data_IF_904014384821
#
_entry.id   IF_904014384821
#
_cell.length_a   1.000
_cell.length_b   1.000
_cell.length_c   1.000
_cell.angle_alpha   90.00
_cell.angle_beta   90.00
_cell.angle_gamma   90.00
#
_symmetry.space_group_name_H-M   'P 1'
#
loop_
_entity.id
_entity.type
_entity.pdbx_description
1 polymer ?
#
# COMPACT_ATOMS: atom_id res chain seq x y z
N UNK A 1 -21.03 67.11 -0.70
CA UNK A 1 -20.89 65.92 -1.71
C UNK A 1 -20.05 64.60 -1.36
N UNK A 2 -20.45 64.11 -0.24
CA UNK A 2 -19.28 63.42 0.71
C UNK A 2 -19.01 62.34 0.67
N UNK A 3 -18.14 61.67 0.07
CA UNK A 3 -17.28 60.47 0.13
C UNK A 3 -17.79 59.47 0.18
N UNK A 4 -18.86 59.16 -0.42
CA UNK A 4 -19.68 57.24 -0.25
C UNK A 4 -18.46 56.23 -0.91
N UNK A 5 -17.44 56.30 -1.06
CA UNK A 5 -16.62 55.73 -2.10
C UNK A 5 -15.63 54.79 -1.16
N UNK A 6 -15.06 55.32 -0.23
CA UNK A 6 -14.13 54.72 1.01
C UNK A 6 -14.35 53.69 1.98
N UNK A 7 -15.35 53.74 2.12
CA UNK A 7 -16.64 52.49 3.07
C UNK A 7 -16.45 51.12 2.25
N UNK A 8 -16.63 51.19 1.51
CA UNK A 8 -17.33 50.17 0.01
C UNK A 8 -15.66 49.44 -0.09
N UNK A 9 -14.74 50.56 -0.69
CA UNK A 9 -13.69 49.77 -0.35
C UNK A 9 -13.01 49.34 0.33
N UNK A 10 -12.73 49.53 1.79
CA UNK A 10 -12.03 48.97 2.63
C UNK A 10 -12.86 47.62 3.13
N UNK A 11 -14.45 47.49 2.85
CA UNK A 11 -15.48 46.72 2.77
C UNK A 11 -15.14 45.58 2.12
N UNK A 12 -14.61 45.98 0.83
CA UNK A 12 -14.29 44.53 -0.16
C UNK A 12 -12.45 44.31 0.25
N UNK A 13 -12.28 45.44 0.57
CA UNK A 13 -10.27 44.68 0.96
C UNK A 13 -10.27 43.59 1.86
N UNK A 14 -11.17 44.27 2.93
CA UNK A 14 -11.30 43.03 4.05
C UNK A 14 -12.25 41.61 3.65
N UNK A 15 -13.10 41.98 2.56
CA UNK A 15 -13.27 40.59 2.39
C UNK A 15 -13.17 39.71 1.19
N UNK A 16 -11.96 40.30 0.53
CA UNK A 16 -11.17 39.63 -0.04
C UNK A 16 -9.73 39.10 0.77
N UNK A 17 -9.21 39.73 1.35
CA UNK A 17 -8.59 39.13 2.61
C UNK A 17 -9.02 38.30 3.23
N UNK A 18 -10.45 38.17 3.50
CA UNK A 18 -10.95 37.18 4.18
C UNK A 18 -11.01 35.78 3.48
N UNK A 19 -11.54 35.80 2.07
CA UNK A 19 -11.88 34.79 1.39
C UNK A 19 -10.48 34.54 0.88
N UNK A 20 -9.30 34.95 0.78
CA UNK A 20 -7.99 34.33 0.25
C UNK A 20 -7.31 33.87 1.80
N UNK A 21 -7.16 34.53 3.03
CA UNK A 21 -7.10 33.74 4.45
C UNK A 21 -8.04 32.81 4.28
N UNK A 22 -9.46 32.67 3.94
CA UNK A 22 -10.17 31.12 3.84
C UNK A 22 -9.69 30.12 2.99
N UNK A 23 -9.35 30.63 1.89
CA UNK A 23 -8.41 29.73 1.42
C UNK A 23 -7.58 28.69 1.32
N UNK A 24 -6.65 28.97 2.46
CA UNK A 24 -5.78 27.58 2.95
C UNK A 24 -5.64 26.65 3.35
N UNK A 25 -7.38 25.72 3.66
CA UNK A 25 -7.30 24.41 4.04
C UNK A 25 -7.42 23.78 2.47
N UNK A 26 -7.62 24.11 1.44
CA UNK A 26 -7.62 24.15 -0.07
C UNK A 26 -6.58 23.89 -0.19
N UNK A 27 -5.18 24.30 -0.09
CA UNK A 27 -4.00 24.51 -0.33
C UNK A 27 -2.88 23.34 0.62
N UNK A 28 -3.87 22.98 1.80
CA UNK A 28 -3.24 21.93 2.34
C UNK A 28 -3.31 20.50 1.91
N UNK A 29 -2.78 19.96 0.67
CA UNK A 29 -3.25 19.12 0.24
C UNK A 29 -2.18 18.12 1.14
N UNK A 30 -1.97 18.12 2.30
CA UNK A 30 -1.31 16.81 3.31
C UNK A 30 -2.33 16.50 4.13
N UNK A 31 -2.06 15.04 3.89
CA UNK A 31 -3.21 13.79 4.29
C UNK A 31 -4.53 13.77 3.59
N UNK A 32 -4.55 13.71 2.34
CA UNK A 32 -5.80 14.04 1.83
C UNK A 32 -5.38 12.62 0.05
N UNK A 33 -6.73 11.93 0.53
CA UNK A 33 -5.89 10.35 -0.18
C UNK A 33 -6.08 11.03 -1.77
N UNK A 34 -5.46 10.60 -2.69
CA UNK A 34 -5.45 11.12 -4.30
C UNK A 34 -6.22 10.21 -4.80
N UNK A 35 -6.78 10.79 -6.36
CA UNK A 35 -7.19 9.48 -7.15
C UNK A 35 -6.18 8.39 -7.42
N UNK A 36 -6.88 7.15 -7.48
CA UNK A 36 -5.60 6.23 -8.21
C UNK A 36 -4.90 5.92 -7.20
N UNK A 37 -4.82 6.61 -5.95
CA UNK A 37 -3.58 6.43 -5.01
C UNK A 37 -3.50 4.74 -4.54
N UNK A 38 -2.49 3.75 -4.45
CA UNK A 38 -2.22 2.27 -4.47
C UNK A 38 -1.51 2.20 -2.92
N UNK A 39 -1.10 3.16 -2.33
CA UNK A 39 -0.24 2.85 -1.31
C UNK A 39 -0.90 3.88 0.03
N UNK A 40 -0.12 4.17 0.96
CA UNK A 40 -0.57 4.66 2.17
C UNK A 40 -0.69 6.49 1.68
N UNK A 41 -0.79 7.22 2.35
CA UNK A 41 -0.62 8.76 2.76
C UNK A 41 0.47 9.26 3.04
N UNK A 42 0.93 10.59 2.65
CA UNK A 42 2.39 10.99 3.01
C UNK A 42 2.36 11.16 4.30
N UNK A 43 3.20 10.38 4.52
CA UNK A 43 4.08 10.00 6.23
C UNK A 43 4.57 11.66 6.90
N UNK A 44 3.57 12.21 7.76
CA UNK A 44 3.96 13.25 8.75
C UNK A 44 4.71 13.45 9.84
N UNK A 45 4.32 12.07 10.23
CA UNK A 45 4.82 11.92 11.73
C UNK A 45 6.03 10.55 11.50
N UNK A 46 7.18 10.62 12.06
CA UNK A 46 7.62 9.68 12.07
C UNK A 46 7.85 8.50 12.36
N UNK A 47 6.44 7.91 13.22
CA UNK A 47 5.81 6.51 13.00
C UNK A 47 5.05 6.40 11.83
N UNK A 48 4.22 7.37 11.49
CA UNK A 48 3.75 6.91 10.13
C UNK A 48 5.06 6.18 8.71
N UNK A 49 6.27 7.00 8.99
CA UNK A 49 7.39 6.48 7.88
C UNK A 49 7.37 5.08 8.30
N UNK A 50 7.89 5.02 9.89
CA UNK A 50 8.24 3.39 9.87
C UNK A 50 7.10 2.03 9.70
N UNK A 51 6.40 2.75 9.76
CA UNK A 51 4.72 1.69 9.52
C UNK A 51 5.28 1.73 8.13
N UNK A 52 5.26 2.69 6.92
CA UNK A 52 5.40 2.48 5.39
C UNK A 52 6.30 1.96 4.97
N UNK A 53 8.07 1.77 5.83
CA UNK A 53 8.67 1.27 5.81
C UNK A 53 8.71 -0.73 5.93
N UNK A 54 8.31 -0.73 6.95
CA UNK A 54 7.93 -1.94 7.25
C UNK A 54 7.25 -2.89 6.78
N UNK A 55 5.66 -1.58 6.02
CA UNK A 55 4.32 -2.42 5.41
C UNK A 55 5.43 -2.53 3.85
N UNK A 56 6.54 -1.75 3.32
CA UNK A 56 6.89 -1.93 1.92
C UNK A 56 7.86 -3.09 2.11
N UNK A 57 8.42 -3.49 3.17
CA UNK A 57 9.25 -4.72 3.40
C UNK A 57 8.54 -6.22 3.14
N UNK A 58 7.52 -5.79 4.02
CA UNK A 58 6.17 -7.05 4.59
C UNK A 58 5.60 -7.61 3.11
N UNK A 59 5.51 -6.26 2.62
CA UNK A 59 4.91 -6.55 0.92
C UNK A 59 5.41 -7.41 0.49
N UNK A 60 6.85 -6.95 0.18
CA UNK A 60 7.70 -7.55 -1.30
C UNK A 60 7.83 -9.05 -0.53
N UNK A 61 7.97 -9.41 0.55
CA UNK A 61 8.32 -10.47 1.24
C UNK A 61 7.60 -11.28 0.86
N UNK A 62 6.03 -11.08 1.38
CA UNK A 62 4.53 -11.90 1.26
C UNK A 62 4.41 -11.90 -0.39
N UNK A 63 5.07 -11.27 -0.85
CA UNK A 63 4.68 -11.29 -2.80
C UNK A 63 5.72 -12.00 -3.27
N UNK A 64 7.02 -12.54 -2.63
CA UNK A 64 8.15 -13.24 -3.54
C UNK A 64 7.52 -14.74 -2.87
N UNK A 65 6.98 -14.83 -1.74
CA UNK A 65 6.17 -16.09 -1.68
C UNK A 65 5.11 -16.42 -2.02
N UNK A 66 4.40 -15.50 -2.18
CA UNK A 66 3.13 -15.69 -2.90
C UNK A 66 3.70 -15.92 -4.52
N UNK A 67 4.25 -15.39 -5.21
CA UNK A 67 4.74 -15.93 -6.64
C UNK A 67 5.87 -17.13 -6.47
N UNK A 68 6.37 -17.20 -5.27
CA UNK A 68 6.90 -18.78 -5.11
C UNK A 68 6.06 -20.07 -5.27
N UNK A 69 4.58 -19.94 -4.79
CA UNK A 69 3.40 -20.72 -4.45
C UNK A 69 2.55 -20.76 -5.84
N UNK A 70 2.92 -19.65 -6.44
CA UNK A 70 2.02 -19.61 -8.05
C UNK A 70 2.94 -20.48 -8.92
N UNK A 71 4.40 -19.93 -8.86
CA UNK A 71 5.28 -20.74 -9.32
C UNK A 71 5.43 -22.26 -9.66
N UNK A 72 5.22 -22.64 -8.11
CA UNK A 72 4.79 -24.21 -7.83
C UNK A 72 3.72 -24.48 -8.80
N UNK A 73 2.13 -24.19 -7.93
CA UNK A 73 1.17 -24.61 -8.63
C UNK A 73 1.17 -24.71 -10.23
N UNK A 74 1.40 -23.59 -11.22
CA UNK A 74 1.31 -23.73 -12.03
C UNK A 74 2.29 -25.02 -12.86
N UNK A 75 3.37 -24.94 -12.00
CA UNK A 75 4.55 -26.23 -12.29
C UNK A 75 3.62 -27.66 -12.32
N UNK A 76 2.99 -27.75 -11.10
CA UNK A 76 2.30 -28.79 -10.72
C UNK A 76 1.15 -29.11 -11.60
N UNK A 77 0.23 -27.62 -11.96
CA UNK A 77 -0.39 -28.34 -13.32
C UNK A 77 -0.30 -28.70 -14.22
N UNK A 78 1.12 -28.42 -15.11
CA UNK A 78 1.07 -28.53 -16.15
C UNK A 78 1.80 -29.95 -16.02
N UNK A 79 2.81 -30.03 -15.26
CA UNK A 79 4.14 -31.42 -15.02
C UNK A 79 3.07 -32.87 -14.69
N UNK A 80 1.96 -32.37 -13.84
CA UNK A 80 1.31 -33.41 -13.24
C UNK A 80 -0.25 -33.94 -13.28
N UNK A 81 -0.90 -33.51 -14.25
CA UNK A 81 -1.86 -33.40 -15.04
C UNK A 81 -2.17 -35.02 -15.35
N UNK A 82 -3.12 -35.71 -15.76
CA UNK A 82 -3.85 -36.68 -15.73
C UNK A 82 -3.10 -37.74 -17.27
N UNK A 83 -2.90 -36.39 -18.41
CA UNK A 83 -2.29 -36.53 -19.45
C UNK A 83 -0.92 -36.47 -19.22
N UNK A 84 -0.32 -36.00 -18.76
CA UNK A 84 1.29 -35.87 -18.40
C UNK A 84 1.68 -36.65 -17.16
N UNK A 85 0.75 -37.61 -16.45
CA UNK A 85 0.77 -38.08 -15.32
C UNK A 85 -0.22 -39.13 -15.13
N UNK A 86 -0.10 -40.29 -16.21
CA UNK A 86 -1.11 -41.32 -15.58
C UNK A 86 -1.59 -42.27 -14.86
N UNK A 87 -0.14 -42.23 -14.05
CA UNK A 87 0.45 -43.16 -12.93
C UNK A 87 0.63 -42.71 -11.82
N UNK A 88 -0.07 -42.04 -11.32
CA UNK A 88 0.17 -40.90 -9.99
C UNK A 88 1.13 -41.88 -8.90
N UNK A 89 1.73 -40.62 -7.97
CA UNK A 89 2.94 -41.50 -6.87
C UNK A 89 1.85 -41.80 -5.38
N UNK A 90 2.30 -42.67 -4.90
CA UNK A 90 1.64 -43.10 -3.36
C UNK A 90 1.71 -42.32 -2.59
N UNK A 91 2.93 -42.34 -2.77
CA UNK A 91 4.16 -41.12 -1.48
C UNK A 91 3.62 -40.04 -0.14
N UNK A 92 3.27 -40.53 0.33
CA UNK A 92 1.86 -40.18 1.46
C UNK A 92 3.16 -39.02 2.60
N UNK A 93 4.28 -39.38 2.60
CA UNK A 93 5.47 -38.50 3.78
C UNK A 93 6.62 -38.30 3.22
N UNK A 94 7.65 -36.87 4.00
CA UNK A 94 8.32 -36.49 2.92
C UNK A 94 9.17 -36.21 4.17
N UNK A 95 9.85 -36.70 5.42
CA UNK A 95 10.04 -35.75 6.46
C UNK A 95 11.28 -34.84 6.27
N UNK A 96 12.11 -34.71 5.31
CA UNK A 96 12.95 -33.61 5.31
C UNK A 96 12.13 -32.14 4.50
N UNK A 97 11.23 -32.69 3.65
CA UNK A 97 10.58 -31.22 3.19
C UNK A 97 9.79 -31.22 4.23
N UNK A 98 8.94 -32.16 4.77
CA UNK A 98 8.18 -31.36 6.17
C UNK A 98 8.57 -30.48 6.85
N UNK A 99 10.04 -30.98 7.17
CA UNK A 99 10.73 -29.70 8.39
C UNK A 99 11.61 -28.52 7.52
N UNK A 100 12.00 -28.98 6.39
CA UNK A 100 11.96 -27.46 5.37
C UNK A 100 10.95 -26.88 5.37
N UNK A 101 9.99 -27.05 5.12
CA UNK A 101 8.71 -26.07 5.16
C UNK A 101 8.25 -25.53 6.70
N UNK A 102 8.89 -26.34 7.31
CA UNK A 102 8.20 -26.03 8.89
C UNK A 102 9.29 -24.50 9.45
N UNK A 103 10.73 -25.25 9.03
CA UNK A 103 11.65 -24.39 9.55
C UNK A 103 11.70 -23.13 9.19
N UNK A 104 11.48 -23.13 7.75
CA UNK A 104 11.85 -21.55 6.83
C UNK A 104 10.56 -20.82 7.00
N UNK A 105 9.35 -20.72 7.24
CA UNK A 105 8.45 -19.86 7.58
C UNK A 105 8.61 -19.36 8.84
N UNK A 106 9.40 -20.26 9.96
CA UNK A 106 9.60 -19.68 11.31
C UNK A 106 11.55 -18.64 11.24
N UNK A 107 11.52 -19.05 10.15
CA UNK A 107 12.88 -18.31 10.48
C UNK A 107 12.77 -17.02 9.31
N UNK A 108 11.58 -16.37 8.54
CA UNK A 108 10.97 -15.63 7.91
C UNK A 108 10.47 -14.57 8.90
N UNK A 109 9.84 -14.94 9.74
CA UNK A 109 8.93 -14.22 11.29
C UNK A 109 10.35 -14.21 11.97
N UNK A 110 11.25 -14.54 12.53
CA UNK A 110 12.21 -14.38 13.44
C UNK A 110 12.74 -13.27 13.10
#
# INVERSE_FOLDING_TARGET
MANGFSGARIFAAFSALALFLSATPALAQLGQPRNWQLGFQEAVTPIARQIGEFHNFLLILITAVALFVLGLLIYVALRFNDRANPKPSKTTHHTLLEVAWTIIPILILA
#
